data_IF_381938337095
#
_entry.id   IF_381938337095
#
_cell.length_a   1.000
_cell.length_b   1.000
_cell.length_c   1.000
_cell.angle_alpha   90.00
_cell.angle_beta   90.00
_cell.angle_gamma   90.00
#
_symmetry.space_group_name_H-M   'P 1'
#
loop_
_entity.id
_entity.type
_entity.pdbx_description
1 polymer ?
#
# COMPACT_ATOMS: atom_id res chain seq x y z
N UNK A 1 -13.95 -6.47 2.64
CA UNK A 1 -13.14 -5.74 0.76
C UNK A 1 -14.49 -6.45 -0.21
N UNK A 2 -14.96 -5.28 -0.75
CA UNK A 2 -15.07 -5.80 -2.58
C UNK A 2 -13.93 -5.62 -3.58
N UNK A 3 -14.83 -5.84 -5.20
CA UNK A 3 -13.57 -5.91 -5.56
C UNK A 3 -13.52 -4.14 -6.33
N UNK A 4 -14.85 -3.80 -6.19
CA UNK A 4 -14.33 -1.69 -6.53
C UNK A 4 -13.14 -1.48 -5.69
N UNK A 5 -13.60 -1.56 -4.04
CA UNK A 5 -12.45 -1.25 -3.32
C UNK A 5 -10.75 -2.37 -3.90
N UNK A 6 -10.53 -3.21 -4.22
CA UNK A 6 -9.53 -4.06 -4.53
C UNK A 6 -9.12 -3.40 -5.65
N UNK A 7 -9.72 -2.97 -6.93
CA UNK A 7 -9.65 -2.16 -7.81
C UNK A 7 -8.68 -1.16 -7.16
N UNK A 8 -9.59 -0.21 -6.46
CA UNK A 8 -8.98 1.13 -5.82
C UNK A 8 -7.70 1.13 -5.59
N UNK A 9 -7.53 -0.11 -4.40
CA UNK A 9 -5.49 -0.57 -4.32
C UNK A 9 -4.93 -0.44 -4.93
N UNK A 10 -4.90 -1.37 -6.53
CA UNK A 10 -4.48 -1.33 -7.78
C UNK A 10 -3.78 -0.29 -8.09
N UNK A 11 -4.66 1.27 -8.36
CA UNK A 11 -4.55 2.48 -8.67
C UNK A 11 -3.76 3.10 -7.45
N UNK A 12 -3.79 2.88 -6.49
CA UNK A 12 -3.11 3.47 -5.34
C UNK A 12 -1.62 3.32 -5.25
N UNK A 13 -1.09 1.80 -5.25
CA UNK A 13 -0.26 1.41 -5.42
C UNK A 13 0.91 1.32 -6.68
N UNK A 14 0.00 1.49 -8.19
CA UNK A 14 0.61 1.74 -9.73
C UNK A 14 0.87 3.54 -9.09
N UNK A 15 0.29 4.49 -8.71
CA UNK A 15 0.80 5.65 -8.50
C UNK A 15 1.92 6.00 -6.92
N UNK A 16 2.24 4.71 -6.25
CA UNK A 16 3.42 4.21 -5.50
C UNK A 16 4.29 4.39 -6.02
N UNK A 17 4.30 3.49 -7.26
CA UNK A 17 5.60 2.82 -8.00
C UNK A 17 6.25 4.32 -8.31
N UNK A 18 5.32 4.67 -9.29
CA UNK A 18 6.13 5.83 -10.14
C UNK A 18 6.52 7.06 -8.92
N UNK A 19 5.95 6.53 -7.82
CA UNK A 19 6.57 7.98 -6.94
C UNK A 19 7.82 7.33 -6.70
N UNK A 20 7.73 5.95 -5.86
CA UNK A 20 9.41 5.60 -5.53
C UNK A 20 10.30 5.42 -6.79
N UNK A 21 10.10 5.10 -7.97
CA UNK A 21 10.50 5.11 -9.51
C UNK A 21 11.19 6.68 -9.44
N UNK A 22 10.38 6.96 -8.76
CA UNK A 22 10.63 8.98 -10.08
C UNK A 22 11.71 9.53 -8.51
N UNK A 23 11.50 9.03 -7.29
CA UNK A 23 12.54 9.63 -6.21
C UNK A 23 13.71 8.98 -6.51
N UNK A 24 13.47 7.52 -6.46
CA UNK A 24 15.13 6.89 -6.79
C UNK A 24 15.85 7.86 -7.82
N UNK A 25 15.24 7.61 -9.28
CA UNK A 25 15.77 8.26 -10.56
C UNK A 25 16.51 9.29 -10.19
N UNK A 26 16.33 10.11 -9.59
CA UNK A 26 16.48 11.42 -9.20
C UNK A 26 17.59 11.80 -8.05
N UNK A 27 17.16 10.89 -6.42
CA UNK A 27 18.33 10.86 -5.60
C UNK A 27 19.04 9.60 -5.22
N UNK A 28 19.22 8.19 -6.05
CA UNK A 28 19.49 6.92 -6.19
C UNK A 28 18.62 6.40 -4.57
N UNK A 29 19.10 5.19 -4.53
CA UNK A 29 18.54 4.22 -3.79
C UNK A 29 19.37 4.11 -2.45
N UNK A 30 20.37 4.68 -1.77
CA UNK A 30 20.29 4.97 -0.81
C UNK A 30 20.38 6.42 -0.43
N UNK A 31 19.71 7.17 -0.98
CA UNK A 31 19.24 8.36 -0.45
C UNK A 31 18.57 8.51 1.26
N UNK A 32 18.69 9.26 1.86
CA UNK A 32 18.80 9.29 2.96
C UNK A 32 18.00 11.62 3.49
N UNK A 33 16.63 10.93 3.95
CA UNK A 33 16.29 12.63 4.26
C UNK A 33 16.97 13.31 5.31
N UNK A 34 17.59 14.13 5.00
CA UNK A 34 17.97 15.04 6.00
C UNK A 34 17.22 16.73 5.97
N UNK A 35 17.04 17.39 7.27
CA UNK A 35 16.51 18.65 7.25
C UNK A 35 16.60 19.44 6.40
N UNK A 36 18.06 19.60 6.00
CA UNK A 36 18.83 20.66 4.45
C UNK A 36 18.59 19.41 3.01
N UNK A 37 17.61 18.80 3.09
CA UNK A 37 17.38 17.88 1.80
C UNK A 37 16.71 18.89 0.98
N UNK A 38 16.69 18.89 -0.41
CA UNK A 38 15.41 19.42 -1.45
C UNK A 38 14.23 19.30 -0.99
N UNK A 39 13.23 20.57 -0.66
CA UNK A 39 12.19 20.77 -1.08
C UNK A 39 11.27 19.66 -1.34
N UNK A 40 11.85 19.07 -2.74
CA UNK A 40 10.88 18.09 -3.86
C UNK A 40 11.40 16.76 -3.48
N UNK A 41 12.70 16.57 -2.89
CA UNK A 41 12.72 14.91 -1.95
C UNK A 41 11.53 14.55 -1.02
N UNK A 42 11.37 16.14 0.29
CA UNK A 42 10.23 15.79 0.82
C UNK A 42 8.68 15.99 0.51
N UNK A 43 8.76 16.49 -0.88
CA UNK A 43 7.04 16.40 -1.41
C UNK A 43 7.13 14.93 -2.07
N UNK A 44 7.63 14.39 -2.69
CA UNK A 44 7.82 13.25 -2.95
C UNK A 44 7.74 12.38 -1.92
N UNK A 45 8.56 12.10 -0.89
CA UNK A 45 8.37 11.14 0.59
C UNK A 45 7.07 11.71 1.47
N UNK A 46 6.69 12.66 1.06
CA UNK A 46 5.00 12.70 1.47
C UNK A 46 4.13 12.74 0.85
N UNK A 47 4.14 12.52 -0.31
CA UNK A 47 3.03 12.08 -1.42
C UNK A 47 3.03 10.53 -1.24
N UNK A 48 4.20 9.82 -1.22
CA UNK A 48 4.35 8.27 -1.53
C UNK A 48 3.89 7.72 0.22
N UNK A 49 4.02 8.75 1.38
CA UNK A 49 3.37 8.54 2.83
C UNK A 49 1.72 8.77 2.78
N UNK A 50 0.86 9.68 1.73
CA UNK A 50 -0.52 10.09 2.16
C UNK A 50 -0.97 8.57 0.70
N UNK A 51 -0.35 8.46 -0.04
CA UNK A 51 -1.04 7.01 -0.82
C UNK A 51 -0.87 6.00 0.20
N UNK A 52 0.30 6.18 0.57
CA UNK A 52 0.54 4.68 1.81
C UNK A 52 -0.97 4.66 2.94
N UNK A 53 -1.48 5.73 3.24
CA UNK A 53 -2.25 6.31 4.07
C UNK A 53 -3.96 5.74 3.66
N UNK A 54 -4.00 6.23 2.17
CA UNK A 54 -5.18 5.74 1.58
C UNK A 54 -5.58 4.84 1.03
N UNK A 55 -3.71 3.54 0.88
CA UNK A 55 -4.01 2.31 1.12
C UNK A 55 -4.74 1.76 1.91
N UNK A 56 -4.20 2.15 3.02
CA UNK A 56 -4.21 1.94 4.76
C UNK A 56 -5.85 2.47 5.08
N UNK A 57 -6.52 3.47 4.68
CA UNK A 57 -7.83 3.54 4.89
C UNK A 57 -9.42 2.71 3.71
N UNK A 58 -8.86 1.93 2.75
CA UNK A 58 -8.99 1.25 1.94
C UNK A 58 -8.95 -0.56 2.74
N UNK A 59 -8.03 -0.62 3.30
CA UNK A 59 -8.09 -1.82 3.97
C UNK A 59 -8.99 -2.59 5.08
N UNK A 60 -9.80 -3.31 5.35
CA UNK A 60 -10.40 -4.19 6.32
C UNK A 60 -10.00 -3.68 8.13
N UNK A 61 -10.21 -3.54 8.72
CA UNK A 61 -9.74 -2.87 9.83
C UNK A 61 -9.08 -4.21 10.76
N UNK A 62 -9.12 -5.44 10.58
CA UNK A 62 -8.83 -6.85 11.02
C UNK A 62 -6.95 -6.84 10.55
N UNK A 63 -7.34 -6.82 9.46
CA UNK A 63 -5.95 -6.56 8.68
C UNK A 63 -4.87 -5.66 8.69
N UNK A 64 -5.68 -4.23 9.73
CA UNK A 64 -4.62 -3.22 9.64
C UNK A 64 -4.15 -3.72 11.28
N UNK A 65 -5.03 -4.34 12.12
CA UNK A 65 -4.74 -4.91 13.51
C UNK A 65 -3.47 -5.69 13.57
N UNK A 66 -3.75 -6.68 12.68
CA UNK A 66 -3.19 -8.33 12.33
C UNK A 66 -2.24 -7.46 11.31
N UNK A 67 -1.18 -7.55 10.90
CA UNK A 67 -0.76 -6.90 9.42
C UNK A 67 0.60 -8.23 9.45
N UNK A 68 0.57 -8.80 8.55
CA UNK A 68 1.93 -9.88 8.47
C UNK A 68 2.99 -9.21 7.56
N UNK A 69 4.56 -9.30 8.40
CA UNK A 69 4.96 -8.15 8.12
C UNK A 69 6.12 -9.31 7.70
N UNK A 70 6.30 -8.68 6.00
CA UNK A 70 7.30 -9.71 5.76
C UNK A 70 8.69 -8.73 5.24
N UNK A 71 8.58 -7.39 5.49
CA UNK A 71 9.86 -6.68 5.32
C UNK A 71 10.04 -5.29 5.89
N UNK A 72 10.65 -4.90 6.84
CA UNK A 72 10.54 -3.89 7.81
C UNK A 72 11.11 -2.71 6.74
N UNK A 73 10.88 -2.78 5.26
CA UNK A 73 12.14 -1.72 4.71
C UNK A 73 12.13 -0.10 5.49
N UNK A 74 11.00 0.16 5.88
CA UNK A 74 10.81 1.82 6.59
C UNK A 74 12.31 1.49 8.09
N UNK A 75 12.60 0.73 8.11
CA UNK A 75 14.00 0.42 9.06
C UNK A 75 15.41 0.77 8.18
N UNK A 76 14.96 0.66 7.16
CA UNK A 76 16.55 0.84 6.58
C UNK A 76 16.44 1.99 5.28
N UNK A 77 15.22 2.89 4.89
CA UNK A 77 15.25 3.46 4.30
C UNK A 77 14.09 4.03 4.43
N UNK A 78 14.07 5.58 4.21
CA UNK A 78 13.54 7.09 4.26
C UNK A 78 12.32 6.85 3.39
N UNK A 79 12.13 6.21 2.12
CA UNK A 79 11.65 6.11 1.21
C UNK A 79 11.20 4.49 0.50
N UNK A 80 10.05 4.06 0.21
CA UNK A 80 9.85 2.99 -0.36
C UNK A 80 10.02 2.74 -1.58
N UNK A 81 11.53 1.28 -1.46
CA UNK A 81 12.30 0.98 -3.10
C UNK A 81 11.10 0.72 -4.20
N UNK A 82 11.64 0.75 -5.07
CA UNK A 82 11.08 -0.31 -6.37
C UNK A 82 10.80 -1.61 -6.54
N UNK A 83 11.55 -2.20 -5.29
CA UNK A 83 11.42 -3.93 -5.47
C UNK A 83 10.12 -3.82 -3.79
N UNK A 84 10.10 -2.93 -2.75
CA UNK A 84 9.00 -3.17 -2.53
C UNK A 84 7.94 -2.82 -2.87
N UNK A 85 7.53 -1.71 -3.86
CA UNK A 85 6.07 -1.02 -4.65
C UNK A 85 5.85 -2.51 -5.63
N UNK A 86 6.88 -3.05 -5.99
CA UNK A 86 6.42 -4.50 -7.28
C UNK A 86 6.07 -5.06 -6.28
N UNK A 87 6.44 -5.57 -5.49
CA UNK A 87 6.04 -6.64 -4.15
C UNK A 87 4.74 -6.69 -3.88
N UNK A 88 4.08 -5.32 -3.21
CA UNK A 88 2.91 -4.81 -2.80
C UNK A 88 2.05 -4.68 -4.09
N UNK A 89 2.63 -4.49 -5.55
CA UNK A 89 1.87 -4.05 -6.57
C UNK A 89 1.13 -5.90 -6.87
N UNK A 90 1.91 -6.63 -6.98
CA UNK A 90 2.06 -8.18 -7.05
C UNK A 90 0.39 -9.00 -6.25
N UNK A 91 1.04 -8.41 -4.88
CA UNK A 91 -0.04 -8.70 -3.84
C UNK A 91 -1.57 -7.96 -4.36
N UNK A 92 -1.48 -6.86 -4.48
CA UNK A 92 -2.65 -6.19 -4.85
C UNK A 92 -3.58 -6.74 -5.70
N UNK A 93 -2.40 -7.11 -6.90
CA UNK A 93 -3.02 -7.72 -7.85
C UNK A 93 -3.82 -9.10 -8.14
N UNK A 94 -3.43 -9.72 -6.78
CA UNK A 94 -3.72 -10.99 -6.27
C UNK A 94 -5.14 -10.73 -5.53
N UNK A 95 -4.89 -9.79 -4.62
CA UNK A 95 -6.36 -9.03 -3.93
C UNK A 95 -7.46 -9.25 -5.14
N UNK A 96 -7.28 -8.53 -6.07
CA UNK A 96 -8.29 -7.88 -6.86
C UNK A 96 -9.06 -8.94 -7.59
N UNK A 97 -7.31 -10.10 -8.16
CA UNK A 97 -8.26 -11.86 -8.71
C UNK A 97 -8.73 -12.35 -7.60
N UNK A 98 -8.37 -12.50 -6.54
CA UNK A 98 -8.99 -12.91 -5.56
C UNK A 98 -10.81 -12.58 -5.32
N UNK A 99 -10.50 -10.99 -5.14
CA UNK A 99 -12.01 -10.76 -5.09
C UNK A 99 -12.91 -10.75 -6.51
N UNK A 100 -12.30 -10.73 -7.47
CA UNK A 100 -13.30 -10.82 -8.68
C UNK A 100 -13.74 -12.31 -8.81
N UNK A 101 -12.73 -13.19 -8.55
CA UNK A 101 -13.13 -14.51 -8.40
C UNK A 101 -14.32 -15.35 -7.56
N UNK A 102 -14.39 -14.41 -6.38
CA UNK A 102 -15.59 -14.80 -4.85
C UNK A 102 -16.51 -14.40 -5.61
N UNK A 103 -16.82 -12.79 -6.18
CA UNK A 103 -17.97 -12.20 -6.61
C UNK A 103 -18.22 -13.40 -7.66
N UNK A 104 -17.90 -13.59 -8.61
CA UNK A 104 -17.90 -14.37 -10.19
C UNK A 104 -18.12 -15.93 -9.38
N UNK A 105 -17.77 -16.43 -8.50
CA UNK A 105 -18.45 -17.78 -8.10
C UNK A 105 -19.49 -17.77 -6.87
N UNK A 106 -20.34 -16.52 -6.91
CA UNK A 106 -21.18 -16.31 -5.71
C UNK A 106 -20.63 -16.73 -4.21
N UNK A 107 -19.74 -16.57 -3.88
CA UNK A 107 -18.84 -16.98 -2.59
C UNK A 107 -18.79 -15.57 -1.67
N UNK A 108 -19.29 -15.57 -0.25
CA UNK A 108 -18.95 -14.40 0.62
C UNK A 108 -17.65 -14.71 0.42
N UNK A 109 -17.19 -13.11 0.03
CA UNK A 109 -15.98 -12.30 0.15
C UNK A 109 -15.44 -11.76 1.59
N UNK A 110 -16.41 -11.77 2.65
CA UNK A 110 -16.20 -11.90 3.75
C UNK A 110 -15.41 -12.98 4.79
N UNK A 111 -15.70 -14.16 3.77
CA UNK A 111 -14.77 -15.35 4.63
C UNK A 111 -14.35 -16.02 3.87
N UNK A 112 -13.61 -15.55 2.54
CA UNK A 112 -12.28 -15.58 1.69
C UNK A 112 -11.09 -15.76 2.81
N UNK A 113 -10.02 -16.50 3.09
CA UNK A 113 -9.04 -16.53 3.58
C UNK A 113 -8.03 -15.58 2.89
N UNK A 114 -7.93 -15.95 1.32
CA UNK A 114 -6.96 -15.83 0.87
C UNK A 114 -7.17 -13.92 0.68
N UNK A 115 -8.48 -13.65 0.83
CA UNK A 115 -8.53 -12.18 0.94
C UNK A 115 -8.11 -11.32 2.44
N UNK A 116 -8.36 -11.92 3.22
CA UNK A 116 -8.13 -11.56 4.10
C UNK A 116 -6.98 -11.68 4.35
N UNK A 117 -6.13 -12.96 4.12
CA UNK A 117 -4.39 -13.28 3.83
C UNK A 117 -4.05 -11.50 3.32
N UNK A 118 -4.23 -11.70 1.95
CA UNK A 118 -3.67 -10.50 1.29
C UNK A 118 -3.58 -9.15 1.24
N UNK A 119 -4.70 -8.78 2.46
CA UNK A 119 -4.98 -7.34 2.84
C UNK A 119 -4.07 -7.40 4.39
N UNK A 120 -4.12 -8.49 5.25
CA UNK A 120 -2.72 -8.13 5.95
C UNK A 120 -1.47 -8.40 5.49
N UNK A 121 -1.01 -8.97 4.22
CA UNK A 121 0.28 -8.89 3.86
C UNK A 121 0.39 -7.47 2.87
N UNK A 122 -0.69 -6.92 2.38
CA UNK A 122 -0.78 -5.55 2.41
C UNK A 122 -0.20 -4.67 3.10
N UNK A 123 -1.15 -4.78 4.39
CA UNK A 123 -0.76 -3.71 5.76
C UNK A 123 0.70 -3.96 5.99
N UNK A 124 0.79 -4.94 5.90
CA UNK A 124 2.60 -5.93 6.53
C UNK A 124 3.19 -4.98 5.69
N UNK A 125 3.60 -4.61 4.33
CA UNK A 125 4.05 -3.88 3.76
C UNK A 125 4.02 -1.96 3.46
N UNK A 126 2.89 -2.03 4.68
CA UNK A 126 2.91 -0.05 4.27
C UNK A 126 3.60 0.37 5.37
N UNK A 127 3.86 1.50 5.69
CA UNK A 127 4.98 2.13 6.98
C UNK A 127 3.69 1.88 7.89
N UNK A 128 4.32 2.01 9.19
CA UNK A 128 3.49 1.83 10.66
C UNK A 128 2.89 3.13 10.70
N UNK A 129 3.73 4.49 10.45
CA UNK A 129 2.47 5.29 10.87
C UNK A 129 1.32 5.84 9.84
N UNK A 130 1.50 5.03 8.47
CA UNK A 130 0.45 5.44 7.69
C UNK A 130 -0.66 4.35 7.85
N UNK A 131 -0.18 3.33 9.13
CA UNK A 131 -1.81 2.57 9.35
C UNK A 131 -2.53 2.74 10.39
N UNK A 132 -1.32 3.88 11.50
CA UNK A 132 -2.01 4.62 12.62
C UNK A 132 -2.69 5.43 12.40
N UNK A 133 -2.56 6.27 11.06
CA UNK A 133 -3.49 7.37 10.78
C UNK A 133 -4.09 7.03 9.41
N UNK A 134 -5.23 6.28 9.22
CA UNK A 134 -5.36 5.80 7.54
C UNK A 134 -6.40 6.72 7.36
N UNK A 135 -6.04 7.13 6.02
CA UNK A 135 -7.05 8.08 5.53
C UNK A 135 -8.48 7.74 4.75
N UNK A 136 -9.85 7.62 5.39
CA UNK A 136 -10.73 7.22 5.12
C UNK A 136 -11.10 7.59 4.10
N UNK A 137 -11.46 6.96 2.83
CA UNK A 137 -12.26 7.45 2.00
C UNK A 137 -13.91 7.43 2.27
N UNK A 138 -14.98 8.28 2.71
CA UNK A 138 -16.01 8.28 2.76
C UNK A 138 -16.52 8.15 1.32
N UNK A 139 -16.57 7.10 0.85
CA UNK A 139 -17.40 7.04 -0.54
C UNK A 139 -18.93 7.18 -0.24
N UNK A 140 -19.45 8.49 -0.71
CA UNK A 140 -21.17 8.54 -0.57
C UNK A 140 -22.03 7.04 -1.49
N UNK A 141 -22.58 6.37 -0.73
CA UNK A 141 -23.51 5.49 -1.03
C UNK A 141 -24.07 5.87 -2.15
#
# INVERSE_FOLDING_TARGET
>A
MDTNTARQIVVEVTALSELATAFQAKYGKGYSLKADSAPEAWTLHNRMRDHQRTLAGLLDSEALAQPQIRNRWWEQHDAMDIRTTQDLFFEAYQLLTRCVYAESANHDLRQSPGITCSQAIIAGMLHPAARQDPVRMVYAA
#
